data_IF_520513597814
#
_entry.id   IF_520513597814
#
_cell.length_a   1.000
_cell.length_b   1.000
_cell.length_c   1.000
_cell.angle_alpha   90.00
_cell.angle_beta   90.00
_cell.angle_gamma   90.00
#
_symmetry.space_group_name_H-M   'P 1'
#
loop_
_entity.id
_entity.type
_entity.pdbx_description
1 polymer ?
#
# COMPACT_ATOMS: atom_id res chain seq x y z
N UNK A 1 22.14 37.59 -8.09
CA UNK A 1 21.54 36.46 -8.46
C UNK A 1 21.45 35.24 -7.36
N UNK A 2 22.19 35.48 -6.22
CA UNK A 2 22.11 34.02 -5.13
C UNK A 2 21.31 34.51 -4.32
N UNK A 3 20.74 35.66 -4.17
CA UNK A 3 19.20 36.44 -3.25
C UNK A 3 17.78 35.47 -3.64
N UNK A 4 17.46 35.32 -4.77
CA UNK A 4 17.14 34.68 -6.11
C UNK A 4 16.62 33.94 -6.28
N UNK A 5 17.96 32.41 -5.46
CA UNK A 5 18.27 31.42 -5.50
C UNK A 5 17.55 30.83 -4.36
N UNK A 6 18.37 31.45 -3.33
CA UNK A 6 17.42 31.18 -1.95
C UNK A 6 15.71 31.40 -1.93
N UNK A 7 15.60 32.74 -2.44
CA UNK A 7 13.98 32.64 -2.38
C UNK A 7 13.43 31.93 -3.37
N UNK A 8 13.79 30.84 -4.23
CA UNK A 8 13.06 29.93 -5.05
C UNK A 8 13.44 28.83 -4.45
N UNK A 9 14.79 28.28 -3.91
CA UNK A 9 14.80 26.81 -3.38
C UNK A 9 13.71 27.00 -1.63
N UNK A 10 13.36 28.56 -1.27
CA UNK A 10 12.59 28.66 0.06
C UNK A 10 11.47 28.44 -0.60
N UNK A 11 10.81 29.08 -1.37
CA UNK A 11 9.48 28.76 -1.82
C UNK A 11 8.78 26.90 -2.58
N UNK A 12 10.03 25.99 -2.84
CA UNK A 12 9.98 24.77 -3.19
C UNK A 12 9.62 24.14 -1.92
N UNK A 13 10.27 24.44 -0.59
CA UNK A 13 10.53 23.98 0.60
C UNK A 13 9.01 24.02 0.77
N UNK A 14 8.19 25.41 0.92
CA UNK A 14 7.24 25.84 2.03
C UNK A 14 5.84 24.49 0.51
N UNK A 15 6.39 24.99 -0.93
CA UNK A 15 4.92 23.63 -1.30
C UNK A 15 5.26 22.35 -1.26
N UNK A 16 6.73 21.77 -0.98
CA UNK A 16 6.36 20.60 -0.45
C UNK A 16 5.56 19.62 0.92
N UNK A 17 5.90 21.18 1.73
CA UNK A 17 5.06 20.25 3.21
C UNK A 17 3.51 20.84 3.56
N UNK A 18 3.09 21.53 1.96
CA UNK A 18 1.63 21.24 1.78
C UNK A 18 1.02 20.23 0.96
N UNK A 19 1.90 19.69 0.09
CA UNK A 19 1.72 18.40 -0.59
C UNK A 19 1.29 17.50 0.35
N UNK A 20 1.96 17.22 1.85
CA UNK A 20 1.78 16.13 2.48
C UNK A 20 0.81 16.10 3.39
N UNK A 21 -0.04 17.24 3.42
CA UNK A 21 -0.84 17.45 4.37
C UNK A 21 -2.33 17.06 4.18
N UNK A 22 -2.42 16.08 4.47
CA UNK A 22 -3.58 15.13 4.05
C UNK A 22 -5.02 15.73 4.91
N UNK A 23 -4.95 17.47 5.51
CA UNK A 23 -6.07 17.44 6.29
C UNK A 23 -7.08 18.22 5.43
N UNK A 24 -6.88 18.50 3.92
CA UNK A 24 -7.91 18.84 3.07
C UNK A 24 -8.54 17.85 2.47
N UNK A 25 -8.08 16.70 2.57
CA UNK A 25 -8.68 15.32 1.83
C UNK A 25 -10.28 15.00 2.07
N UNK A 26 -11.23 14.45 1.72
CA UNK A 26 -12.20 13.84 2.55
C UNK A 26 -11.67 12.73 3.04
N UNK A 27 -12.44 12.80 4.09
CA UNK A 27 -12.31 11.60 5.35
C UNK A 27 -11.69 10.16 4.73
N UNK A 28 -12.65 9.84 3.95
CA UNK A 28 -12.25 8.66 3.01
C UNK A 28 -11.21 8.20 2.20
N UNK A 29 -10.52 9.17 1.60
CA UNK A 29 -9.77 9.76 0.88
C UNK A 29 -8.18 9.88 1.99
N UNK A 30 -8.33 10.17 3.03
CA UNK A 30 -7.51 10.33 4.16
C UNK A 30 -7.16 8.90 4.74
N UNK A 31 -8.05 8.15 4.96
CA UNK A 31 -8.26 6.88 5.67
C UNK A 31 -7.07 6.13 4.69
N UNK A 32 -7.60 6.16 3.26
CA UNK A 32 -7.17 5.08 2.10
C UNK A 32 -5.82 5.30 2.35
N UNK A 33 -5.67 6.66 2.10
CA UNK A 33 -3.99 7.03 2.07
C UNK A 33 -3.20 6.63 3.66
N UNK A 34 -3.97 6.71 4.21
CA UNK A 34 -3.14 6.18 6.00
C UNK A 34 -2.65 4.83 5.71
N UNK A 35 -4.36 4.27 5.26
CA UNK A 35 -3.74 2.63 5.22
C UNK A 35 -2.82 2.04 4.21
N UNK A 36 -2.51 2.95 2.84
CA UNK A 36 -1.56 2.08 1.90
C UNK A 36 0.05 2.82 2.46
N UNK A 37 0.02 3.67 3.53
CA UNK A 37 1.31 4.29 4.26
C UNK A 37 1.74 3.88 5.76
N UNK A 38 0.68 3.10 5.83
CA UNK A 38 0.47 2.58 7.35
C UNK A 38 1.55 1.67 7.55
N UNK A 39 2.72 1.36 8.83
CA UNK A 39 3.45 0.40 8.76
C UNK A 39 2.99 -0.53 9.59
N UNK A 40 2.78 -1.35 9.99
CA UNK A 40 2.04 -2.54 11.29
C UNK A 40 3.35 -2.41 12.00
N UNK A 41 2.87 -2.46 13.25
CA UNK A 41 3.24 -2.66 14.27
C UNK A 41 3.90 -4.56 14.85
N UNK A 42 3.10 -5.33 14.37
CA UNK A 42 3.74 -6.50 13.71
C UNK A 42 4.57 -6.76 12.88
N UNK A 43 4.77 -5.96 11.83
CA UNK A 43 5.93 -6.13 10.66
C UNK A 43 7.30 -6.03 10.89
N UNK A 44 8.01 -7.16 11.39
CA UNK A 44 9.32 -7.85 11.73
C UNK A 44 10.74 -7.53 10.17
N UNK A 45 10.91 -6.72 9.89
CA UNK A 45 12.32 -6.24 8.96
C UNK A 45 13.26 -7.26 9.03
N UNK A 46 13.18 -8.29 8.16
CA UNK A 46 14.00 -9.32 7.60
C UNK A 46 15.03 -9.27 6.95
N UNK A 47 14.83 -8.06 6.29
CA UNK A 47 15.83 -7.69 4.99
C UNK A 47 16.26 -6.38 5.18
N UNK A 48 17.55 -6.09 4.37
CA UNK A 48 18.40 -4.86 4.17
C UNK A 48 17.40 -3.56 4.10
N UNK A 49 16.12 -3.96 3.56
CA UNK A 49 14.66 -2.61 2.87
C UNK A 49 13.96 -2.32 4.12
N UNK A 50 14.17 -2.05 5.22
CA UNK A 50 13.71 -1.44 6.46
C UNK A 50 12.64 -0.55 6.13
N UNK A 51 12.61 0.30 5.09
CA UNK A 51 11.72 1.32 4.43
C UNK A 51 10.86 0.32 3.41
N UNK A 52 10.71 -1.13 2.88
CA UNK A 52 9.77 -1.55 2.12
C UNK A 52 8.67 -2.22 3.40
N UNK A 53 8.12 -1.06 4.21
CA UNK A 53 7.08 -1.45 5.36
C UNK A 53 5.73 -0.84 5.36
N UNK A 54 4.96 -0.99 3.90
CA UNK A 54 3.71 -0.40 3.44
C UNK A 54 3.40 -0.63 2.77
N UNK A 55 1.88 -1.09 2.13
CA UNK A 55 1.39 -1.66 1.03
C UNK A 55 2.17 -0.49 0.10
N UNK A 56 2.09 0.85 0.05
CA UNK A 56 2.08 1.57 -0.89
C UNK A 56 3.87 1.51 -1.51
N UNK A 57 4.64 1.28 -0.32
CA UNK A 57 6.13 1.16 -0.95
C UNK A 57 6.72 -0.05 -1.54
N UNK A 58 6.05 -1.05 -1.04
CA UNK A 58 5.82 -2.81 -1.45
C UNK A 58 5.49 -2.60 -2.92
N UNK A 59 3.95 -2.23 -3.15
CA UNK A 59 3.46 -2.04 -4.28
C UNK A 59 4.79 -1.26 -5.53
N UNK A 60 4.58 -0.13 -5.00
CA UNK A 60 5.99 0.17 -5.72
C UNK A 60 7.48 -0.25 -6.20
N UNK A 61 7.55 -1.26 -5.18
CA UNK A 61 8.80 -1.66 -5.19
C UNK A 61 9.02 -2.73 -6.66
N UNK A 62 7.91 -3.43 -6.24
CA UNK A 62 7.04 -4.89 -7.01
C UNK A 62 6.98 -4.65 -8.32
N UNK A 63 6.45 -3.10 -8.42
CA UNK A 63 5.70 -2.56 -10.01
C UNK A 63 7.42 -2.82 -10.70
N UNK A 64 8.58 -2.52 -10.02
CA UNK A 64 9.63 -2.49 -10.62
C UNK A 64 10.53 -4.04 -10.81
N UNK A 65 9.37 -4.71 -10.61
CA UNK A 65 10.26 -6.35 -11.01
C UNK A 65 10.78 -6.47 -11.60
N UNK A 66 11.05 -5.95 -13.41
CA UNK A 66 11.61 -6.50 -14.20
C UNK A 66 13.12 -5.73 -14.26
N UNK A 67 13.02 -4.98 -13.43
CA UNK A 67 14.71 -4.27 -13.05
C UNK A 67 15.61 -4.96 -12.04
N UNK A 68 14.95 -6.02 -11.43
CA UNK A 68 15.80 -6.45 -9.93
C UNK A 68 16.10 -8.12 -10.07
N UNK A 69 16.59 -8.28 -9.71
CA UNK A 69 17.45 -9.46 -9.48
C UNK A 69 16.01 -10.24 -8.70
N UNK A 70 16.70 -11.94 -9.11
CA UNK A 70 16.02 -13.26 -8.92
C UNK A 70 15.62 -12.75 -7.38
N UNK A 71 16.96 -12.79 -6.01
CA UNK A 71 16.87 -12.90 -4.88
C UNK A 71 16.28 -11.91 -4.40
N UNK A 72 16.55 -10.12 -5.04
CA UNK A 72 15.69 -9.19 -4.32
C UNK A 72 13.85 -9.39 -4.74
N UNK A 73 13.67 -10.03 -5.81
CA UNK A 73 12.78 -10.42 -6.23
C UNK A 73 11.61 -11.39 -4.44
N UNK A 74 12.28 -12.17 -4.36
CA UNK A 74 12.13 -13.04 -3.29
C UNK A 74 11.69 -12.55 -2.13
N UNK A 75 12.89 -11.17 -1.90
CA UNK A 75 13.39 -11.08 -0.80
C UNK A 75 11.79 -9.42 -0.52
N UNK A 76 11.55 -9.26 -1.82
CA UNK A 76 10.15 -8.54 -1.54
C UNK A 76 8.80 -9.46 -1.74
N UNK A 77 8.48 -10.69 -2.60
CA UNK A 77 7.66 -11.26 -2.05
C UNK A 77 7.27 -12.12 -0.53
N UNK A 78 8.77 -12.10 0.25
CA UNK A 78 8.72 -12.15 1.47
C UNK A 78 8.17 -10.94 2.17
N UNK A 79 8.52 -10.08 1.60
CA UNK A 79 7.74 -8.69 2.39
C UNK A 79 6.70 -8.12 2.43
N UNK A 80 6.51 -8.68 1.29
CA UNK A 80 4.91 -8.97 0.90
C UNK A 80 4.10 -9.28 1.45
N UNK A 81 3.87 -10.87 1.89
CA UNK A 81 3.75 -11.59 2.58
C UNK A 81 3.59 -11.38 4.35
N UNK A 82 4.54 -10.90 4.47
CA UNK A 82 4.86 -10.36 6.03
C UNK A 82 4.41 -9.29 6.31
N UNK A 83 3.79 -8.02 5.54
CA UNK A 83 2.89 -6.91 5.92
C UNK A 83 1.20 -7.74 5.78
N UNK A 84 1.16 -8.64 4.96
CA UNK A 84 -0.47 -8.94 5.05
C UNK A 84 -0.09 -9.77 6.54
N UNK A 85 0.47 -10.44 6.67
CA UNK A 85 0.37 -10.99 8.01
C UNK A 85 0.32 -10.31 9.23
N UNK A 86 1.11 -9.29 9.07
CA UNK A 86 1.08 -7.77 10.42
C UNK A 86 -0.18 -7.49 10.45
N UNK A 87 -0.68 -7.17 9.48
CA UNK A 87 -1.93 -6.59 9.31
C UNK A 87 -3.22 -7.17 9.63
N UNK A 88 -3.12 -8.78 9.77
CA UNK A 88 -4.21 -9.80 10.28
C UNK A 88 -3.70 -9.76 11.58
N UNK A 89 -2.69 -10.06 12.31
CA UNK A 89 -2.11 -9.92 13.28
C UNK A 89 -2.96 -8.65 14.57
N UNK A 90 -2.80 -7.20 13.78
CA UNK A 90 -3.35 -6.37 14.08
C UNK A 90 -5.16 -6.22 14.44
N UNK A 91 -5.53 -7.48 13.28
CA UNK A 91 -7.05 -7.99 13.46
C UNK A 91 -7.49 -6.33 12.37
N UNK A 92 -6.83 -6.25 11.29
CA UNK A 92 -6.93 -5.18 9.97
C UNK A 92 -6.92 -6.31 8.73
N UNK A 93 -7.36 -7.45 8.86
CA UNK A 93 -7.22 -7.67 7.57
C UNK A 93 -7.38 -6.87 6.07
N UNK A 94 -6.83 -7.02 5.57
CA UNK A 94 -6.47 -6.53 4.19
C UNK A 94 -7.03 -7.42 2.97
N UNK A 95 -7.86 -7.09 1.91
CA UNK A 95 -7.65 -7.26 0.77
C UNK A 95 -7.64 -5.78 -0.36
N UNK A 96 -6.61 -6.40 -1.27
CA UNK A 96 -6.67 -5.56 -2.40
C UNK A 96 -7.22 -5.81 -3.30
N UNK A 97 -8.15 -4.44 -4.30
CA UNK A 97 -8.62 -4.78 -5.55
C UNK A 97 -8.12 -4.61 -6.53
N UNK A 98 -8.00 -5.21 -8.15
CA UNK A 98 -7.68 -4.84 -8.66
C UNK A 98 -8.69 -4.60 -10.26
N UNK A 99 -8.08 -4.19 -11.19
CA UNK A 99 -9.25 -3.40 -12.07
C UNK A 99 -10.15 -4.92 -12.41
N UNK A 100 -9.85 -6.30 -12.31
CA UNK A 100 -10.11 -7.45 -12.71
C UNK A 100 -11.16 -8.17 -11.74
N UNK A 101 -11.03 -7.23 -10.37
CA UNK A 101 -11.88 -7.89 -9.25
C UNK A 101 -13.36 -7.68 -9.43
N UNK A 102 -13.83 -8.53 -8.71
CA UNK A 102 -15.46 -8.50 -8.90
C UNK A 102 -16.00 -8.20 -7.56
N UNK A 103 -15.29 -7.92 -6.46
CA UNK A 103 -15.70 -8.03 -5.13
C UNK A 103 -15.47 -6.43 -4.99
N UNK A 104 -16.26 -5.42 -4.69
CA UNK A 104 -16.20 -4.49 -3.70
C UNK A 104 -16.94 -3.63 -4.57
N UNK A 105 -17.64 -2.44 -3.79
CA UNK A 105 -18.20 -1.01 -5.04
C UNK A 105 -16.82 0.05 -5.44
N UNK A 106 -16.94 -0.43 -6.67
CA UNK A 106 -15.97 0.43 -7.44
C UNK A 106 -15.53 1.53 -7.58
N UNK A 107 -16.92 2.42 -6.40
CA UNK A 107 -16.71 4.18 -6.72
C UNK A 107 -16.41 4.28 -5.32
N UNK A 108 -15.98 3.47 -4.31
CA UNK A 108 -15.05 3.33 -3.17
C UNK A 108 -13.77 3.23 -2.78
N UNK A 109 -13.37 3.95 -2.09
CA UNK A 109 -11.57 3.51 -1.99
C UNK A 109 -11.37 2.50 -1.03
N UNK A 110 -12.49 3.02 0.29
CA UNK A 110 -12.09 1.62 1.35
C UNK A 110 -14.10 0.84 0.91
N UNK A 111 -14.11 -0.81 1.24
CA UNK A 111 -14.68 -1.30 1.36
C UNK A 111 -14.67 -2.09 2.79
N UNK A 112 -15.52 -1.84 3.75
CA UNK A 112 -15.45 -2.81 4.87
C UNK A 112 -16.43 -3.83 4.69
N UNK A 113 -16.55 -5.05 5.41
CA UNK A 113 -17.37 -6.56 5.48
C UNK A 113 -16.92 -7.48 6.48
N UNK A 114 -17.85 -7.85 7.34
CA UNK A 114 -17.77 -8.39 8.54
C UNK A 114 -17.64 -9.92 7.97
N UNK A 115 -16.51 -11.14 8.04
CA UNK A 115 -16.54 -12.19 7.80
C UNK A 115 -15.71 -12.75 8.96
N UNK A 116 -16.36 -13.96 9.60
CA UNK A 116 -15.37 -14.50 10.85
C UNK A 116 -15.35 -14.03 12.19
N UNK A 117 -16.58 -13.02 12.51
CA UNK A 117 -16.81 -11.88 13.14
C UNK A 117 -15.19 -11.00 12.96
N UNK A 118 -14.82 -10.49 11.73
CA UNK A 118 -13.42 -9.54 11.83
C UNK A 118 -13.85 -8.58 10.59
N UNK A 119 -13.89 -7.68 11.25
CA UNK A 119 -13.50 -6.55 9.84
C UNK A 119 -12.74 -7.03 8.45
N UNK A 120 -13.01 -6.98 7.40
CA UNK A 120 -12.29 -7.24 6.39
C UNK A 120 -12.14 -5.93 5.60
N UNK A 121 -11.31 -5.21 5.42
CA UNK A 121 -11.31 -3.68 4.84
C UNK A 121 -10.60 -4.22 3.48
N UNK A 122 -11.40 -4.03 2.22
CA UNK A 122 -10.63 -3.82 1.01
C UNK A 122 -10.13 -1.97 0.38
N UNK A 123 -9.10 -2.24 -0.17
CA UNK A 123 -8.67 -0.78 -0.68
C UNK A 123 -8.53 -1.05 -2.25
N UNK A 124 -8.72 0.11 -3.14
CA UNK A 124 -8.98 -0.21 -3.87
C UNK A 124 -8.33 0.47 -4.76
N UNK A 125 -7.08 -0.10 -5.24
CA UNK A 125 -6.02 0.20 -5.78
C UNK A 125 -5.91 0.89 -7.48
N UNK A 126 -7.35 0.94 -8.09
CA UNK A 126 -7.59 1.41 -9.19
C UNK A 126 -7.20 3.02 -9.28
N UNK A 127 -7.91 3.01 -7.63
CA UNK A 127 -7.69 4.91 -7.74
C UNK A 127 -6.57 5.03 -7.07
N UNK A 128 -5.49 5.94 -8.30
CA UNK A 128 -4.55 6.60 -8.26
C UNK A 128 -4.05 6.90 -9.50
N UNK A 129 -4.37 6.70 -10.48
CA UNK A 129 -4.05 7.56 -12.50
C UNK A 129 -2.95 6.79 -12.60
N UNK A 130 -2.33 5.23 -12.08
CA UNK A 130 -1.20 4.51 -12.96
C UNK A 130 -1.72 3.36 -13.65
N UNK A 131 -1.72 3.52 -14.95
CA UNK A 131 -1.54 2.07 -15.79
C UNK A 131 -1.63 0.88 -15.32
N UNK A 132 -2.95 0.13 -15.19
CA UNK A 132 -2.98 -1.09 -14.47
C UNK A 132 -1.74 -2.07 -15.28
N UNK A 133 -0.37 -1.70 -14.40
CA UNK A 133 0.35 -3.20 -14.99
C UNK A 133 0.55 -4.18 -14.52
N UNK A 134 0.80 -5.13 -15.10
CA UNK A 134 1.31 -6.48 -14.82
C UNK A 134 1.42 -7.14 -13.88
N UNK A 135 2.66 -6.32 -13.17
CA UNK A 135 3.33 -6.24 -11.82
C UNK A 135 2.31 -5.86 -10.55
N UNK A 136 1.40 -5.25 -10.68
CA UNK A 136 0.23 -4.74 -9.67
C UNK A 136 -1.06 -5.59 -9.58
N UNK A 137 -0.91 -6.37 -11.00
CA UNK A 137 -2.01 -7.59 -10.49
C UNK A 137 -1.54 -8.53 -9.97
N UNK A 138 -0.09 -8.47 -10.65
CA UNK A 138 0.64 -10.02 -9.59
C UNK A 138 0.72 -9.49 -7.93
N UNK A 139 1.30 -8.44 -8.06
CA UNK A 139 1.52 -7.97 -6.47
C UNK A 139 0.24 -8.23 -5.51
N UNK A 140 -1.01 -8.27 -6.40
CA UNK A 140 -2.34 -7.84 -5.73
C UNK A 140 -2.49 -9.44 -5.19
N UNK A 141 -2.27 -9.95 -6.14
CA UNK A 141 -2.84 -11.63 -6.35
C UNK A 141 -2.14 -12.33 -4.89
N UNK A 142 -0.30 -11.86 -4.93
CA UNK A 142 0.31 -12.45 -4.21
C UNK A 142 0.35 -11.78 -2.60
N UNK A 143 -0.20 -10.65 -2.47
CA UNK A 143 -1.03 -10.22 -1.09
C UNK A 143 -2.15 -10.92 -0.54
N UNK A 144 -3.11 -10.68 -1.77
CA UNK A 144 -4.66 -11.52 -1.46
C UNK A 144 -4.42 -12.80 -1.13
N UNK A 145 -3.61 -13.77 -1.47
CA UNK A 145 -3.41 -14.83 -1.66
C UNK A 145 -3.45 -15.47 0.34
N UNK A 146 -2.17 -14.52 0.71
CA UNK A 146 -2.02 -14.55 1.93
C UNK A 146 -2.96 -14.26 3.06
N UNK A 147 -3.37 -13.21 2.66
CA UNK A 147 -4.74 -12.56 3.77
C UNK A 147 -6.02 -13.41 3.68
N UNK A 148 -6.14 -14.44 2.43
CA UNK A 148 -7.54 -15.00 2.40
C UNK A 148 -6.65 -16.56 3.39
N UNK A 149 -5.57 -17.20 2.66
CA UNK A 149 -5.51 -18.10 3.93
C UNK A 149 -5.65 -17.55 5.34
N UNK A 150 -4.94 -16.65 5.63
CA UNK A 150 -5.40 -16.61 6.92
C UNK A 150 -6.27 -16.45 7.63
N UNK A 151 -7.07 -15.70 6.84
CA UNK A 151 -8.76 -15.36 7.75
C UNK A 151 -9.50 -16.65 7.21
N UNK A 152 -9.38 -18.15 6.08
CA UNK A 152 -9.60 -19.37 5.98
C UNK A 152 -9.29 -20.05 7.03
N UNK A 153 -8.17 -20.02 7.57
CA UNK A 153 -7.70 -20.55 9.09
C UNK A 153 -7.88 -20.35 10.04
N UNK A 154 -8.94 -19.12 10.56
CA UNK A 154 -8.95 -18.85 11.72
C UNK A 154 -11.16 -18.52 12.14
#
# INVERSE_FOLDING_TARGET
MLKWIYLIIGLLFISFTEAQNLDHLPKAEREYFELLNYTPVNYIANTPTQTLNSIWKLKSAYEKKSQLEKEELIWIEKAINQIALAFFLENKPILLLSENGLEGDPNKLINKTIKNNRTITTLDLRHGGCISFSSTDDFIRIFNNRTKKLIASN
#
